data_IF_874352566693
#
_entry.id   IF_874352566693
#
_cell.length_a   1.000
_cell.length_b   1.000
_cell.length_c   1.000
_cell.angle_alpha   90.00
_cell.angle_beta   90.00
_cell.angle_gamma   90.00
#
_symmetry.space_group_name_H-M   'P 1'
#
loop_
_entity.id
_entity.type
_entity.pdbx_description
1 polymer ?
#
# COMPACT_ATOMS: atom_id res chain seq x y z
N UNK A 1 8.32 -34.07 16.28
CA UNK A 1 8.17 -33.16 16.42
C UNK A 1 7.28 -33.42 17.41
N UNK A 2 7.13 -32.42 19.08
CA UNK A 2 7.08 -32.06 19.73
C UNK A 2 5.38 -32.24 20.13
N UNK A 3 4.24 -32.65 20.26
CA UNK A 3 3.19 -32.71 20.35
C UNK A 3 2.50 -31.51 21.77
N UNK A 4 3.32 -30.54 21.62
CA UNK A 4 3.07 -29.18 22.85
C UNK A 4 1.92 -28.54 21.85
N UNK A 5 0.92 -28.48 23.04
CA UNK A 5 -0.50 -27.37 22.55
C UNK A 5 0.32 -26.23 22.39
N UNK A 6 -0.76 -25.54 21.15
CA UNK A 6 -0.42 -24.62 20.62
C UNK A 6 -1.39 -23.37 20.82
N UNK A 7 -0.76 -22.57 21.45
CA UNK A 7 -1.88 -21.54 22.40
C UNK A 7 -2.54 -20.57 21.12
N UNK A 8 -3.56 -20.28 20.21
CA UNK A 8 -4.21 -19.71 19.48
C UNK A 8 -4.83 -18.38 19.86
N UNK A 9 -4.75 -17.53 18.93
CA UNK A 9 -5.28 -16.58 19.68
C UNK A 9 -6.61 -15.68 18.40
N UNK A 10 -7.72 -15.84 18.38
CA UNK A 10 -8.77 -15.41 17.81
C UNK A 10 -9.28 -14.29 18.24
N UNK A 11 -8.86 -13.09 17.11
CA UNK A 11 -9.64 -11.73 17.97
C UNK A 11 -10.93 -11.58 17.07
N UNK A 12 -12.12 -11.37 17.93
CA UNK A 12 -14.00 -11.16 17.75
C UNK A 12 -14.33 -9.88 18.41
N UNK A 13 -14.42 -8.70 17.42
CA UNK A 13 -14.75 -7.75 17.41
C UNK A 13 -13.94 -6.75 18.59
N UNK A 14 -12.38 -6.45 17.96
CA UNK A 14 -11.40 -6.24 18.43
C UNK A 14 -11.05 -6.83 20.24
N UNK A 15 -11.95 -8.27 20.93
CA UNK A 15 -11.12 -9.40 21.65
C UNK A 15 -10.88 -10.00 21.16
N UNK A 16 -9.88 -10.50 22.28
CA UNK A 16 -8.80 -11.54 22.37
C UNK A 16 -9.38 -12.79 22.61
N UNK A 17 -9.87 -14.10 22.39
CA UNK A 17 -10.32 -15.01 22.17
C UNK A 17 -9.16 -15.83 22.57
N UNK A 18 -8.46 -16.73 23.86
CA UNK A 18 -7.40 -17.46 23.73
C UNK A 18 -7.98 -18.80 23.81
N UNK A 19 -7.23 -19.61 22.64
CA UNK A 19 -7.94 -21.03 22.72
C UNK A 19 -5.89 -21.92 22.52
N UNK A 20 -6.60 -22.85 23.26
CA UNK A 20 -5.37 -23.59 23.58
C UNK A 20 -5.45 -25.30 22.33
N UNK A 21 -5.21 -25.38 21.28
CA UNK A 21 -5.14 -26.62 20.16
C UNK A 21 -4.05 -27.72 21.13
N UNK A 22 -4.73 -29.02 20.65
CA UNK A 22 -3.64 -30.21 20.95
C UNK A 22 -2.62 -30.02 20.07
N UNK A 23 -2.84 -29.41 19.05
CA UNK A 23 -1.97 -29.44 17.63
C UNK A 23 -1.67 -28.09 16.98
N UNK A 24 -0.69 -28.19 15.93
CA UNK A 24 -0.71 -26.37 15.25
C UNK A 24 -1.58 -26.71 14.41
N UNK A 25 -2.10 -25.81 14.12
CA UNK A 25 -3.04 -25.65 12.87
C UNK A 25 -2.58 -25.68 11.35
N UNK A 26 -1.02 -25.99 11.40
CA UNK A 26 -0.44 -26.64 10.17
C UNK A 26 -0.43 -28.08 9.75
N UNK A 27 -0.57 -28.69 11.10
CA UNK A 27 -0.85 -29.86 11.23
C UNK A 27 -2.41 -30.61 10.87
N UNK A 28 -2.66 -30.57 9.65
CA UNK A 28 -3.79 -30.32 8.92
C UNK A 28 -3.33 -31.05 7.60
N UNK A 29 -4.74 -31.52 6.93
CA UNK A 29 -4.62 -31.78 5.36
C UNK A 29 -4.36 -31.05 4.35
N UNK A 30 -4.12 -29.46 4.64
CA UNK A 30 -4.03 -28.11 4.12
C UNK A 30 -5.36 -27.79 3.51
N UNK A 31 -5.18 -26.85 3.08
CA UNK A 31 -6.43 -26.45 2.27
C UNK A 31 -7.13 -26.79 1.15
N UNK A 32 -8.46 -27.40 1.16
CA UNK A 32 -8.70 -28.17 -0.15
C UNK A 32 -8.89 -27.17 -1.43
N UNK A 33 -9.72 -26.23 -0.94
CA UNK A 33 -10.00 -24.95 -2.31
C UNK A 33 -9.77 -24.01 -1.74
N UNK A 34 -9.95 -22.44 -2.93
CA UNK A 34 -9.02 -21.42 -2.35
C UNK A 34 -7.67 -21.16 -1.75
N UNK A 35 -6.63 -22.19 -2.03
CA UNK A 35 -5.70 -21.87 -1.50
C UNK A 35 -5.00 -20.87 -2.05
N UNK A 36 -4.96 -20.82 -3.18
CA UNK A 36 -4.73 -19.30 -3.80
C UNK A 36 -4.93 -18.20 -3.42
N UNK A 37 -5.85 -18.08 -2.88
CA UNK A 37 -6.59 -16.78 -2.11
C UNK A 37 -5.52 -16.15 -1.28
N UNK A 38 -4.25 -16.80 -0.81
CA UNK A 38 -2.86 -16.50 0.02
C UNK A 38 -1.94 -15.96 -1.09
N UNK A 39 -2.20 -14.92 -1.97
CA UNK A 39 -1.63 -14.34 -2.86
C UNK A 39 -0.13 -13.42 -2.29
N UNK A 40 1.14 -14.07 -2.81
CA UNK A 40 2.18 -13.54 -2.43
C UNK A 40 3.03 -13.23 -4.16
N UNK A 41 3.86 -12.25 -3.91
CA UNK A 41 4.14 -11.41 -5.11
C UNK A 41 5.22 -10.59 -4.89
N UNK A 42 5.91 -10.25 -5.66
CA UNK A 42 6.73 -9.41 -5.49
C UNK A 42 6.56 -8.14 -6.51
N UNK A 43 6.54 -6.81 -5.71
CA UNK A 43 6.45 -5.83 -6.55
C UNK A 43 7.42 -4.99 -7.40
N UNK A 44 8.56 -5.92 -7.46
CA UNK A 44 9.97 -5.80 -8.83
C UNK A 44 9.49 -6.25 -9.28
N UNK A 45 8.85 -7.26 -9.88
CA UNK A 45 9.09 -8.08 -10.93
C UNK A 45 8.38 -7.64 -12.11
N UNK A 46 9.08 -7.87 -12.97
CA UNK A 46 8.81 -6.80 -14.69
C UNK A 46 7.33 -7.01 -14.83
N UNK A 47 6.63 -8.05 -14.85
CA UNK A 47 5.17 -7.71 -15.05
C UNK A 47 4.79 -7.06 -14.57
N UNK A 48 5.27 -6.49 -13.27
CA UNK A 48 3.95 -5.10 -12.48
C UNK A 48 5.07 -3.52 -13.28
N UNK A 49 4.70 -3.56 -14.53
CA UNK A 49 5.34 -2.14 -14.58
C UNK A 49 3.87 -1.20 -15.19
N UNK A 50 3.75 -0.45 -14.22
CA UNK A 50 2.62 0.76 -14.92
C UNK A 50 3.68 1.65 -16.11
N UNK A 51 2.26 2.35 -16.22
CA UNK A 51 2.56 3.20 -17.80
C UNK A 51 3.13 4.41 -17.08
N UNK A 52 2.86 4.89 -15.71
CA UNK A 52 3.62 5.95 -15.44
C UNK A 52 5.17 5.80 -15.19
N UNK A 53 5.32 4.74 -15.06
CA UNK A 53 7.03 4.80 -15.26
C UNK A 53 7.80 5.95 -16.12
N UNK A 54 7.05 5.71 -17.30
CA UNK A 54 7.72 6.59 -18.35
C UNK A 54 6.96 7.64 -18.99
N UNK A 55 5.60 7.82 -18.55
CA UNK A 55 5.08 8.40 -19.40
C UNK A 55 4.13 9.73 -18.36
N UNK A 56 4.01 10.92 -18.65
CA UNK A 56 3.74 12.20 -18.11
C UNK A 56 2.25 11.99 -17.58
N UNK A 57 1.52 11.41 -18.37
CA UNK A 57 -0.10 11.00 -18.07
C UNK A 57 -0.19 9.52 -17.67
N UNK A 58 0.76 8.96 -18.14
CA UNK A 58 0.84 7.57 -17.37
C UNK A 58 0.12 7.65 -16.13
N UNK A 59 -0.20 6.30 -15.59
CA UNK A 59 -0.79 5.88 -14.27
C UNK A 59 -0.44 4.65 -13.32
N UNK A 60 -0.42 4.70 -12.44
CA UNK A 60 -0.24 3.48 -11.49
C UNK A 60 -1.35 2.06 -11.90
N UNK A 61 -0.40 1.04 -11.52
CA UNK A 61 -0.85 -0.27 -11.27
C UNK A 61 -1.95 -0.10 -10.74
N UNK A 62 -3.29 -1.12 -10.86
CA UNK A 62 -4.51 -1.34 -9.77
C UNK A 62 -3.90 -2.82 -9.90
N UNK A 63 -3.24 -3.10 -7.94
CA UNK A 63 -3.54 -4.27 -8.05
C UNK A 63 -4.18 -5.05 -6.96
N UNK A 64 -4.95 -4.03 -5.96
CA UNK A 64 -6.33 -4.52 -5.93
C UNK A 64 -7.89 -3.59 -5.48
N UNK A 65 -8.63 -3.94 -5.92
CA UNK A 65 -9.84 -3.04 -6.04
C UNK A 65 -10.94 -3.56 -5.26
N UNK A 66 -11.41 -2.11 -4.66
CA UNK A 66 -13.04 -2.67 -4.10
C UNK A 66 -13.73 -1.26 -3.60
N UNK A 67 -14.79 -1.59 -3.53
CA UNK A 67 -15.77 0.29 -3.60
C UNK A 67 -14.95 0.74 -2.54
N UNK A 68 -14.46 0.32 -1.28
CA UNK A 68 -13.65 1.27 -0.22
C UNK A 68 -12.34 1.71 -0.05
N UNK A 69 -11.83 0.37 -0.68
CA UNK A 69 -10.41 0.38 -0.48
C UNK A 69 -9.29 0.33 -2.06
N UNK A 70 -8.31 0.91 -2.82
CA UNK A 70 -7.60 0.33 -3.96
C UNK A 70 -7.00 0.55 -3.41
N UNK A 71 -5.94 -0.32 -4.17
CA UNK A 71 -4.12 -0.43 -3.96
C UNK A 71 -3.83 -0.02 -5.48
N UNK A 72 -2.95 0.54 -5.23
CA UNK A 72 -1.92 0.88 -6.82
C UNK A 72 -0.57 0.86 -6.46
N UNK A 73 0.14 0.51 -7.36
CA UNK A 73 1.52 0.41 -7.29
C UNK A 73 1.85 1.33 -8.25
N UNK A 74 2.95 2.90 -7.72
CA UNK A 74 3.59 3.35 -9.25
C UNK A 74 4.99 2.96 -8.86
N UNK A 75 5.54 3.52 -10.01
CA UNK A 75 6.99 3.50 -10.91
C UNK A 75 7.38 4.65 -11.09
N UNK A 76 6.91 5.79 -10.86
CA UNK A 76 7.27 6.75 -11.67
C UNK A 76 8.83 7.35 -11.53
N UNK A 77 9.41 7.26 -13.10
CA UNK A 77 10.68 7.32 -12.55
C UNK A 77 11.31 7.87 -13.82
N UNK A 78 10.31 8.10 -15.19
CA UNK A 78 11.23 8.80 -16.20
C UNK A 78 10.95 10.76 -16.59
N UNK A 79 9.41 10.51 -16.14
CA UNK A 79 8.76 11.57 -16.39
C UNK A 79 7.54 12.27 -15.07
N UNK A 80 7.68 13.80 -15.17
CA UNK A 80 7.33 14.08 -13.80
C UNK A 80 5.78 13.72 -14.25
N UNK A 81 4.90 13.90 -13.08
CA UNK A 81 3.62 14.14 -13.31
C UNK A 81 3.08 15.50 -14.14
N UNK A 82 2.48 14.97 -15.07
CA UNK A 82 2.22 16.07 -16.28
C UNK A 82 1.30 17.05 -16.05
N UNK A 83 0.71 16.76 -14.66
CA UNK A 83 -0.57 17.28 -14.56
C UNK A 83 -1.01 17.38 -13.39
N UNK A 84 -2.25 18.31 -12.27
CA UNK A 84 -2.49 18.16 -11.25
C UNK A 84 -3.26 17.43 -10.95
N UNK A 85 -3.38 16.46 -10.04
CA UNK A 85 -4.64 15.56 -9.85
C UNK A 85 -5.24 16.19 -8.27
N UNK A 86 -6.55 15.66 -8.51
CA UNK A 86 -7.07 16.11 -7.33
C UNK A 86 -8.74 14.91 -7.18
N UNK A 87 -7.99 13.85 -6.00
CA UNK A 87 -9.05 13.31 -5.94
C UNK A 87 -10.51 13.43 -5.05
N UNK A 88 -11.47 13.26 -5.54
CA UNK A 88 -12.43 13.83 -4.50
C UNK A 88 -13.46 12.81 -3.79
N UNK A 89 -12.69 11.63 -4.68
CA UNK A 89 -13.98 10.66 -3.99
C UNK A 89 -12.99 9.37 -2.95
N UNK A 90 -11.36 9.91 -2.92
CA UNK A 90 -10.85 8.77 -1.27
C UNK A 90 -9.84 9.93 -1.18
N UNK A 91 -9.55 9.82 0.34
CA UNK A 91 -7.78 10.05 0.73
C UNK A 91 -6.75 8.89 0.12
N UNK A 92 -5.95 9.36 0.06
CA UNK A 92 -4.80 8.76 -0.61
C UNK A 92 -3.24 8.52 0.28
N UNK A 93 -3.19 7.07 1.10
CA UNK A 93 -2.16 7.03 1.96
C UNK A 93 -1.42 6.55 0.83
N UNK A 94 -0.35 6.98 0.69
CA UNK A 94 1.33 6.86 -0.15
C UNK A 94 2.66 6.28 0.67
N UNK A 95 2.66 4.72 0.32
CA UNK A 95 3.79 4.90 0.94
C UNK A 95 5.37 4.54 0.00
N UNK A 96 6.44 5.14 0.32
CA UNK A 96 7.55 4.96 -0.69
C UNK A 96 8.07 3.70 -0.06
N UNK A 97 8.63 2.73 -0.90
CA UNK A 97 9.25 1.58 -0.40
C UNK A 97 10.93 1.91 -1.13
N UNK A 98 11.08 2.22 -2.39
CA UNK A 98 12.35 2.61 -2.82
C UNK A 98 12.22 3.82 -3.82
N UNK A 99 13.69 4.47 -3.74
CA UNK A 99 13.94 5.57 -4.48
C UNK A 99 13.33 6.98 -4.00
N UNK A 100 13.32 8.04 -4.19
CA UNK A 100 12.16 9.50 -3.95
C UNK A 100 11.33 9.70 -4.84
N UNK A 101 10.91 10.59 -4.22
CA UNK A 101 9.74 11.29 -5.48
C UNK A 101 9.27 12.51 -4.55
N UNK A 102 9.46 13.69 -5.05
CA UNK A 102 8.95 14.99 -4.60
C UNK A 102 7.26 15.38 -4.43
N UNK A 103 6.17 14.93 -3.69
CA UNK A 103 5.05 15.74 -3.87
C UNK A 103 5.08 16.77 -3.83
N UNK A 104 4.10 17.89 -4.79
CA UNK A 104 3.82 19.46 -4.51
C UNK A 104 2.55 19.10 -4.22
N UNK A 105 2.21 19.45 -3.18
CA UNK A 105 0.25 19.96 -2.89
C UNK A 105 -0.01 21.19 -2.45
N UNK A 106 -1.58 21.38 -2.51
CA UNK A 106 -1.89 22.58 -1.66
C UNK A 106 -1.50 22.63 -0.29
N UNK A 107 -0.91 21.86 0.34
CA UNK A 107 -0.50 21.76 1.66
C UNK A 107 0.77 21.79 1.68
N UNK A 108 1.60 22.29 0.99
CA UNK A 108 3.04 22.06 0.66
C UNK A 108 3.56 20.99 0.03
N UNK A 109 5.13 21.21 -0.07
CA UNK A 109 5.88 20.43 -0.45
C UNK A 109 6.64 19.59 0.76
N UNK A 110 6.63 18.02 -0.23
CA UNK A 110 7.12 16.92 0.80
C UNK A 110 8.17 15.90 0.31
N UNK A 111 9.48 15.50 0.12
CA UNK A 111 9.67 14.75 -0.51
C UNK A 111 9.48 13.11 0.11
N UNK A 112 8.89 12.50 -0.45
CA UNK A 112 8.95 10.77 0.44
C UNK A 112 10.16 9.87 -0.14
N UNK A 113 11.14 9.09 0.90
CA UNK A 113 11.98 8.40 0.87
C UNK A 113 11.46 7.45 1.43
N UNK A 114 12.04 5.85 1.42
CA UNK A 114 11.80 4.54 1.72
C UNK A 114 11.53 4.41 3.35
N UNK A 115 10.62 4.07 3.40
CA UNK A 115 9.95 4.20 4.67
C UNK A 115 8.89 5.44 4.94
N UNK A 116 9.08 6.69 4.52
CA UNK A 116 8.09 7.36 4.47
C UNK A 116 6.66 7.04 4.48
N UNK A 117 5.46 7.61 4.82
CA UNK A 117 4.22 7.56 4.80
C UNK A 117 3.51 8.98 4.19
N UNK A 118 2.93 9.17 3.63
CA UNK A 118 2.41 10.49 3.32
C UNK A 118 0.64 10.61 3.36
N UNK A 119 -0.23 10.57 4.54
CA UNK A 119 -2.02 11.01 3.89
C UNK A 119 -2.01 12.29 2.55
N UNK A 120 -2.51 12.38 1.93
CA UNK A 120 -2.81 13.29 1.09
C UNK A 120 -4.55 13.31 0.99
N UNK A 121 -5.20 14.05 1.83
CA UNK A 121 -6.38 14.45 2.36
C UNK A 121 -7.12 14.02 1.32
N UNK A 122 -8.13 13.70 1.22
CA UNK A 122 -9.50 13.32 0.02
C UNK A 122 -10.29 14.96 -0.62
N UNK A 123 -9.89 15.21 -1.94
CA UNK A 123 -9.84 16.99 -2.21
C UNK A 123 -8.76 18.03 -2.66
N UNK A 124 -7.73 17.15 -1.86
CA UNK A 124 -6.66 17.92 -2.28
C UNK A 124 -5.30 17.67 -3.54
N UNK A 125 -5.72 18.83 -4.33
CA UNK A 125 -4.81 19.08 -5.18
C UNK A 125 -3.45 18.54 -5.44
N UNK A 126 -2.90 18.01 -5.67
CA UNK A 126 -1.69 17.34 -6.21
C UNK A 126 -0.80 17.04 -7.17
N UNK A 127 0.41 16.40 -6.90
CA UNK A 127 1.19 15.45 -8.20
C UNK A 127 3.09 15.30 -8.17
N UNK A 128 3.08 14.08 -8.34
CA UNK A 128 4.90 13.83 -8.38
C UNK A 128 5.35 13.85 -9.07
N UNK A 129 7.01 14.63 -9.01
CA UNK A 129 8.00 14.97 -9.45
C UNK A 129 9.12 14.33 -9.41
N UNK A 130 9.67 14.04 -9.90
CA UNK A 130 11.09 13.82 -10.05
C UNK A 130 11.52 14.89 -9.08
N UNK A 131 12.73 14.41 -8.32
CA UNK A 131 14.17 15.49 -7.75
C UNK A 131 15.72 15.07 -7.46
N UNK A 132 16.11 15.62 -7.02
CA UNK A 132 17.96 15.33 -7.10
C UNK A 132 17.94 13.60 -6.34
N UNK A 133 17.15 13.47 -5.10
CA UNK A 133 16.98 12.17 -4.60
C UNK A 133 16.30 10.83 -5.44
N UNK A 134 15.57 11.54 -6.00
CA UNK A 134 15.14 10.32 -7.58
C UNK A 134 16.32 9.06 -8.00
N UNK A 135 16.16 7.89 -7.78
CA UNK A 135 16.86 7.01 -8.15
C UNK A 135 16.09 6.30 -9.66
N UNK A 136 16.72 5.57 -10.90
CA UNK A 136 16.44 5.15 -11.52
C UNK A 136 15.38 4.18 -11.92
N UNK A 137 15.04 3.77 -10.54
CA UNK A 137 13.72 3.75 -10.06
C UNK A 137 12.80 4.34 -9.00
N UNK A 138 11.75 4.64 -8.84
CA UNK A 138 10.75 5.09 -7.58
C UNK A 138 9.76 4.26 -7.35
N UNK A 139 9.55 3.64 -6.27
CA UNK A 139 8.71 2.49 -6.16
C UNK A 139 7.20 3.42 -5.00
N UNK A 140 6.12 3.47 -5.39
CA UNK A 140 5.47 4.02 -4.31
C UNK A 140 4.36 2.78 -3.98
N UNK A 141 3.80 2.57 -3.21
CA UNK A 141 2.30 1.74 -2.85
C UNK A 141 1.20 2.99 -2.45
N UNK A 142 0.50 3.21 -3.43
CA UNK A 142 -0.97 3.79 -3.02
C UNK A 142 -1.92 3.36 -2.86
N UNK A 143 -2.61 4.12 -1.60
CA UNK A 143 -4.08 2.97 -0.81
C UNK A 143 -4.92 4.44 -1.27
N UNK A 144 -6.23 4.03 -1.77
CA UNK A 144 -7.34 5.24 -1.83
C UNK A 144 -8.61 4.77 -1.15
N UNK A 145 -8.79 5.22 -0.33
CA UNK A 145 -9.69 5.32 0.83
C UNK A 145 -10.70 6.08 0.79
N UNK A 146 -12.04 5.62 1.06
CA UNK A 146 -13.35 6.63 0.49
C UNK A 146 -13.54 7.12 1.63
N UNK A 147 -13.54 5.99 3.00
CA UNK A 147 -14.03 6.36 4.46
C UNK A 147 -13.14 7.29 4.34
N UNK A 148 -13.62 7.93 5.87
CA UNK A 148 -12.55 9.04 6.74
C UNK A 148 -12.11 8.17 7.52
N UNK A 149 -10.56 8.93 7.42
CA UNK A 149 -10.03 8.59 8.13
C UNK A 149 -9.15 9.55 9.52
N UNK A 150 -8.92 8.95 10.95
CA UNK A 150 -8.50 9.47 11.79
C UNK A 150 -7.20 8.64 11.81
N UNK A 151 -5.96 9.88 12.33
CA UNK A 151 -4.61 9.35 12.64
C UNK A 151 -4.67 9.05 14.48
N UNK A 152 -4.01 8.09 14.63
CA UNK A 152 -4.11 7.58 16.02
C UNK A 152 -3.30 7.01 16.40
N UNK A 153 -2.16 7.53 15.71
CA UNK A 153 -0.68 6.71 16.29
C UNK A 153 0.00 6.97 17.20
N UNK A 154 -0.26 8.30 17.66
CA UNK A 154 0.17 9.04 18.88
C UNK A 154 -0.66 9.10 20.53
N UNK A 155 -2.24 8.56 20.12
CA UNK A 155 -3.15 8.06 21.09
C UNK A 155 -2.50 6.66 22.06
N UNK A 156 -1.73 7.11 22.41
CA UNK A 156 -1.07 6.10 23.21
C UNK A 156 -2.11 5.99 25.04
#
# INVERSE_FOLDING_TARGET
>A
MSNQPTREVITIDGKNVVLQRDTSPMINGGVLEFADALRVFNIFDDKFQPSNFGLADGKPLRMYDSTTVKIDLSKRSKEDMGFWHRNADAHEIIFCVKGALRWETEMGVRTLRPGDMMLIPKGIAHRSTLCDESEAENVLVELKITEALKYVAEDK
#
